data_IF_415232205872
#
_entry.id   IF_415232205872
#
_cell.length_a   1.000
_cell.length_b   1.000
_cell.length_c   1.000
_cell.angle_alpha   90.00
_cell.angle_beta   90.00
_cell.angle_gamma   90.00
#
_symmetry.space_group_name_H-M   'P 1'
#
loop_
_entity.id
_entity.type
_entity.pdbx_description
1 polymer ?
#
# COMPACT_ATOMS: atom_id res chain seq x y z
N UNK A 1 -6.83 15.34 -0.51
CA UNK A 1 -7.54 15.58 0.30
C UNK A 1 -8.28 14.76 0.96
N UNK A 2 -9.02 14.61 2.31
CA UNK A 2 -9.89 13.57 2.27
C UNK A 2 -11.36 13.77 1.12
N UNK A 3 -12.23 12.98 0.60
CA UNK A 3 -13.20 12.92 0.30
C UNK A 3 -14.81 13.23 0.45
N UNK A 4 -15.52 13.71 0.50
CA UNK A 4 -16.74 13.83 1.05
C UNK A 4 -17.26 12.41 0.63
N UNK A 5 -18.03 11.61 1.39
CA UNK A 5 -18.29 12.15 2.95
C UNK A 5 -16.36 11.58 4.50
N UNK A 6 -15.96 10.65 3.54
CA UNK A 6 -14.91 10.55 4.31
C UNK A 6 -13.83 11.69 4.97
N UNK A 7 -14.59 12.23 6.21
CA UNK A 7 -14.10 13.31 6.78
C UNK A 7 -13.91 13.08 8.23
N UNK A 8 -14.12 12.42 8.58
CA UNK A 8 -13.47 11.91 10.18
C UNK A 8 -12.17 11.60 10.42
N UNK A 9 -11.07 11.92 10.58
CA UNK A 9 -9.75 11.51 10.63
C UNK A 9 -9.50 10.68 12.15
N UNK A 10 -8.71 9.28 11.87
CA UNK A 10 -8.44 8.38 12.93
C UNK A 10 -6.78 7.57 12.66
N UNK A 11 -6.77 7.24 13.28
CA UNK A 11 -4.98 6.39 13.93
C UNK A 11 -4.96 4.94 13.71
N UNK A 12 -4.80 4.36 13.21
CA UNK A 12 -4.03 3.17 12.96
C UNK A 12 -3.75 2.67 14.82
N UNK A 13 -3.89 1.50 15.47
CA UNK A 13 -3.52 1.56 17.01
C UNK A 13 -2.14 0.88 16.59
N UNK A 14 -1.33 0.20 15.94
CA UNK A 14 0.26 0.13 16.08
C UNK A 14 0.94 0.83 15.09
N UNK A 15 0.12 0.66 13.84
CA UNK A 15 1.20 1.02 12.30
C UNK A 15 0.92 2.92 12.41
N UNK A 16 -0.04 3.31 13.30
CA UNK A 16 -0.03 4.94 13.34
C UNK A 16 -0.57 5.65 12.29
N UNK A 17 -1.26 5.30 11.20
CA UNK A 17 -1.73 5.28 10.04
C UNK A 17 -2.81 6.05 10.33
N UNK A 18 -2.86 7.11 9.77
CA UNK A 18 -3.76 8.44 9.25
C UNK A 18 -5.10 7.72 8.39
N UNK A 19 -6.24 7.76 8.62
CA UNK A 19 -7.16 7.39 7.67
C UNK A 19 -8.42 7.88 7.77
N UNK A 20 -9.57 7.70 6.71
CA UNK A 20 -10.40 9.12 6.80
C UNK A 20 -12.13 7.93 7.05
N UNK A 21 -12.96 7.93 8.06
CA UNK A 21 -14.09 7.75 8.11
C UNK A 21 -15.00 8.28 7.60
N UNK A 22 -15.87 8.00 7.23
CA UNK A 22 -17.95 8.48 7.18
C UNK A 22 -18.12 8.81 8.19
N UNK A 23 -18.26 10.22 9.32
CA UNK A 23 -18.70 10.00 10.88
C UNK A 23 -20.47 9.46 10.67
N UNK A 24 -21.18 9.50 9.43
CA UNK A 24 -22.31 8.80 9.33
C UNK A 24 -22.54 7.35 9.86
N UNK A 25 -21.19 6.46 9.53
CA UNK A 25 -21.11 5.28 9.37
C UNK A 25 -20.87 4.48 11.05
N UNK A 26 -19.84 5.43 11.83
CA UNK A 26 -19.21 5.25 12.98
C UNK A 26 -19.83 5.71 14.07
N UNK A 27 -21.61 6.82 14.04
CA UNK A 27 -21.98 7.23 15.16
C UNK A 27 -22.66 6.45 16.44
N UNK A 28 -22.92 5.19 15.64
CA UNK A 28 -23.57 4.30 16.70
C UNK A 28 -22.50 3.18 17.44
N UNK A 29 -21.21 3.54 17.01
CA UNK A 29 -20.49 2.56 16.95
C UNK A 29 -20.31 2.98 18.77
N UNK A 30 -19.67 1.60 19.44
CA UNK A 30 -19.45 1.61 20.86
C UNK A 30 -18.11 1.35 20.74
N UNK A 31 -17.34 1.94 21.92
CA UNK A 31 -15.69 1.88 21.53
C UNK A 31 -15.21 0.40 21.53
N UNK A 32 -15.70 -0.38 21.91
CA UNK A 32 -15.65 -1.98 20.91
C UNK A 32 -15.79 -1.81 19.84
N UNK A 33 -16.76 -1.75 19.04
CA UNK A 33 -16.66 -1.44 17.70
C UNK A 33 -15.67 -0.44 16.90
N UNK A 34 -15.24 0.19 18.01
CA UNK A 34 -14.39 1.38 16.98
C UNK A 34 -13.28 0.88 16.88
N UNK A 35 -12.63 0.38 18.43
CA UNK A 35 -11.08 -0.33 18.01
C UNK A 35 -10.95 -1.54 17.52
N UNK A 36 -12.50 -2.57 16.93
CA UNK A 36 -12.66 -3.39 15.95
C UNK A 36 -12.05 -3.18 14.82
N UNK A 37 -12.96 -2.10 14.39
CA UNK A 37 -12.95 -1.30 13.09
C UNK A 37 -11.08 -0.49 12.42
N UNK A 38 -10.78 0.00 13.82
CA UNK A 38 -9.45 0.54 13.64
C UNK A 38 -8.67 -0.84 13.28
N UNK A 39 -8.24 -1.82 14.18
CA UNK A 39 -8.01 -3.09 13.68
C UNK A 39 -8.16 -3.66 12.57
N UNK A 40 -9.12 -3.66 11.77
CA UNK A 40 -9.82 -4.52 10.90
C UNK A 40 -9.23 -3.03 9.86
N UNK A 41 -8.62 -2.22 9.52
CA UNK A 41 -8.44 -1.19 9.03
C UNK A 41 -6.68 -1.04 8.69
N UNK A 42 -6.48 -1.91 9.74
CA UNK A 42 -4.60 -1.62 9.70
C UNK A 42 -4.74 -3.12 9.00
N UNK A 43 -5.35 -4.10 9.27
CA UNK A 43 -4.92 -5.27 8.59
C UNK A 43 -5.21 -5.44 7.03
N UNK A 44 -6.50 -4.12 7.09
CA UNK A 44 -6.81 -4.19 5.59
C UNK A 44 -5.82 -3.24 4.54
N UNK A 45 -5.07 -2.29 5.09
CA UNK A 45 -3.93 -1.62 4.81
C UNK A 45 -2.72 -2.22 4.73
N UNK A 46 -2.11 -3.18 5.55
CA UNK A 46 -1.01 -4.16 5.19
C UNK A 46 -1.58 -5.36 4.41
N UNK A 47 -2.77 -5.88 4.29
CA UNK A 47 -2.75 -6.94 2.98
C UNK A 47 -3.29 -5.41 1.41
N UNK A 48 -3.62 -5.22 1.65
CA UNK A 48 -3.70 -3.84 0.42
C UNK A 48 -2.15 -3.78 0.05
N UNK A 49 -1.41 -3.20 0.37
CA UNK A 49 0.01 -2.83 0.60
C UNK A 49 0.58 -4.06 -0.33
N UNK A 50 0.34 -5.30 0.45
CA UNK A 50 1.22 -6.69 0.04
C UNK A 50 0.63 -6.78 -1.18
N UNK A 51 -0.32 -7.15 -1.93
CA UNK A 51 -0.82 -7.42 -3.00
C UNK A 51 -0.28 -6.28 -3.67
N UNK A 52 -0.37 -4.93 -3.89
CA UNK A 52 -0.08 -3.77 -4.48
C UNK A 52 1.85 -4.06 -4.89
N UNK A 53 2.49 -4.39 -3.36
CA UNK A 53 3.85 -4.76 -3.28
C UNK A 53 4.18 -5.87 -4.33
N UNK A 54 3.57 -6.93 -4.35
CA UNK A 54 4.13 -8.19 -5.40
C UNK A 54 3.22 -8.04 -6.48
N UNK A 55 2.38 -7.47 -6.88
CA UNK A 55 2.36 -6.48 -8.44
C UNK A 55 3.43 -5.69 -9.05
N UNK A 56 3.99 -4.74 -8.24
CA UNK A 56 4.66 -3.79 -8.52
C UNK A 56 6.50 -4.45 -8.47
N UNK A 57 6.18 -5.86 -7.80
CA UNK A 57 7.93 -6.79 -7.97
C UNK A 57 7.86 -7.27 -9.23
N UNK A 58 6.49 -7.65 -9.76
CA UNK A 58 5.81 -8.73 -10.78
C UNK A 58 6.05 -7.58 -12.90
N UNK A 59 5.72 -6.66 -12.15
CA UNK A 59 6.13 -5.58 -13.34
C UNK A 59 7.18 -5.24 -13.31
N UNK A 60 8.10 -4.78 -12.32
CA UNK A 60 9.79 -4.71 -11.98
C UNK A 60 10.53 -5.64 -13.22
N UNK A 61 10.20 -7.43 -12.66
CA UNK A 61 10.39 -8.57 -13.23
C UNK A 61 10.27 -8.32 -14.91
N UNK A 62 9.03 -8.21 -15.39
CA UNK A 62 8.57 -7.99 -16.87
C UNK A 62 9.33 -6.88 -17.19
N UNK A 63 9.83 -5.59 -16.76
CA UNK A 63 10.69 -4.88 -17.47
C UNK A 63 12.08 -4.97 -17.52
N UNK A 64 12.69 -6.07 -16.14
CA UNK A 64 13.87 -6.88 -17.20
C UNK A 64 13.93 -7.61 -18.01
N UNK A 65 13.27 -8.71 -18.09
CA UNK A 65 13.05 -9.47 -19.06
C UNK A 65 12.69 -8.72 -20.44
N UNK A 66 12.35 -7.71 -20.58
CA UNK A 66 11.94 -7.22 -21.81
C UNK A 66 12.87 -6.14 -22.11
N UNK A 67 13.93 -6.21 -20.84
CA UNK A 67 15.20 -5.22 -21.27
C UNK A 67 16.63 -6.44 -21.39
N UNK A 68 16.36 -7.34 -21.40
CA UNK A 68 17.47 -8.41 -21.26
C UNK A 68 17.41 -8.93 -22.83
N UNK A 69 15.79 -9.32 -23.23
CA UNK A 69 15.62 -9.37 -24.53
C UNK A 69 16.39 -11.15 -24.60
N UNK A 70 15.95 -11.82 -26.38
CA UNK A 70 16.93 -13.17 -26.34
C UNK A 70 18.48 -13.26 -27.10
N UNK A 71 18.55 -11.80 -26.77
CA UNK A 71 19.81 -11.81 -28.00
C UNK A 71 21.12 -10.21 -27.36
N UNK A 72 20.51 -9.47 -26.97
CA UNK A 72 21.22 -8.46 -26.62
C UNK A 72 20.42 -7.62 -25.38
N UNK A 73 20.81 -7.38 -24.32
CA UNK A 73 20.94 -6.53 -22.98
C UNK A 73 20.36 -4.92 -23.91
N UNK A 74 19.12 -4.35 -23.75
CA UNK A 74 19.16 -2.98 -24.44
C UNK A 74 19.27 -2.03 -22.86
N UNK A 75 20.39 -1.24 -22.62
CA UNK A 75 20.28 -0.26 -21.71
C UNK A 75 19.48 0.84 -21.09
N UNK A 76 18.56 0.76 -22.64
CA UNK A 76 17.47 1.81 -22.23
C UNK A 76 16.65 1.51 -21.11
N UNK A 77 15.93 0.45 -21.45
CA UNK A 77 15.28 -0.12 -21.05
C UNK A 77 15.38 -1.31 -19.53
N UNK A 78 16.80 -1.13 -19.56
CA UNK A 78 17.44 -1.60 -17.97
C UNK A 78 17.14 -0.32 -17.35
N UNK A 79 17.36 0.80 -17.56
CA UNK A 79 17.39 1.99 -16.94
C UNK A 79 16.21 2.08 -16.37
N UNK A 80 14.83 1.79 -17.24
CA UNK A 80 13.54 1.69 -17.00
C UNK A 80 13.79 0.78 -15.73
N UNK A 81 13.56 -0.10 -16.03
CA UNK A 81 13.37 -1.44 -14.75
C UNK A 81 14.05 -1.13 -13.34
N UNK A 82 15.40 -0.42 -13.71
CA UNK A 82 15.80 -0.21 -12.30
C UNK A 82 15.29 1.40 -11.59
N UNK A 83 15.16 2.18 -12.72
CA UNK A 83 14.09 3.39 -11.84
C UNK A 83 12.66 3.36 -11.67
N UNK A 84 11.97 2.02 -11.83
CA UNK A 84 10.79 1.53 -11.17
C UNK A 84 11.03 1.32 -9.85
N UNK A 85 9.84 2.76 -9.33
CA UNK A 85 9.72 2.69 -8.26
C UNK A 85 8.94 1.65 -7.62
N UNK A 86 9.19 0.57 -6.86
CA UNK A 86 7.84 0.10 -5.76
C UNK A 86 7.77 0.67 -4.19
N UNK A 87 6.57 1.36 -4.95
CA UNK A 87 6.11 2.43 -3.44
C UNK A 87 5.55 2.02 -2.31
N UNK A 88 4.86 1.14 -2.63
CA UNK A 88 4.34 -0.24 -2.21
C UNK A 88 4.63 -0.70 -1.25
N UNK A 89 6.03 -1.14 -1.75
CA UNK A 89 7.15 -2.25 -1.24
C UNK A 89 7.51 -1.27 -0.18
N UNK A 90 7.94 0.16 -0.52
CA UNK A 90 8.74 0.96 0.43
C UNK A 90 7.51 1.38 1.90
N UNK A 91 6.55 1.44 1.27
CA UNK A 91 5.61 2.03 2.41
C UNK A 91 5.53 0.84 3.81
N UNK A 92 5.71 -0.76 2.69
CA UNK A 92 5.68 -1.90 3.84
C UNK A 92 6.84 -1.94 4.85
N UNK A 93 7.91 -1.47 4.00
CA UNK A 93 9.08 -1.79 4.48
C UNK A 93 9.26 -0.61 5.85
N UNK A 94 8.97 0.98 5.55
CA UNK A 94 8.57 2.02 6.15
C UNK A 94 7.92 1.44 7.41
N UNK A 95 6.61 0.82 7.49
CA UNK A 95 5.66 0.19 8.40
C UNK A 95 6.46 -0.98 9.55
N UNK A 96 7.73 -1.19 8.87
CA UNK A 96 8.32 -2.63 9.75
C UNK A 96 7.52 -3.56 9.67
N UNK A 97 6.63 -3.88 8.89
CA UNK A 97 5.79 -4.83 8.31
C UNK A 97 7.18 -5.86 7.26
N UNK A 98 7.57 -6.66 8.41
CA UNK A 98 7.97 -7.71 7.31
C UNK A 98 7.07 -8.56 6.13
N UNK A 99 7.98 -7.88 5.05
CA UNK A 99 7.12 -8.97 3.80
C UNK A 99 7.19 -10.51 4.08
#
# INVERSE_FOLDING_TARGET
>A
MPEYPYVHERITPKLNVRYYVNPSDVKTYTKSQMARMDNNAEIGLVRHLRAECENEMLHKQRLYDEAQGWFKQDPAKMAVAERFETASCRRLDSLHVSR
#
